data_IF_628345445564
#
_entry.id   IF_628345445564
#
_cell.length_a   1.000
_cell.length_b   1.000
_cell.length_c   1.000
_cell.angle_alpha   90.00
_cell.angle_beta   90.00
_cell.angle_gamma   90.00
#
_symmetry.space_group_name_H-M   'P 1'
#
loop_
_entity.id
_entity.type
_entity.pdbx_description
1 polymer ?
#
# COMPACT_ATOMS: atom_id res chain seq x y z
N UNK A 1 -16.76 -40.12 -2.88
CA UNK A 1 -16.19 -40.06 -4.81
C UNK A 1 -16.01 -38.86 -4.81
N UNK A 2 -15.05 -37.94 -4.82
CA UNK A 2 -14.80 -36.79 -5.55
C UNK A 2 -15.08 -36.94 -6.94
N UNK A 3 -16.15 -35.95 -7.86
CA UNK A 3 -16.35 -36.71 -8.90
C UNK A 3 -15.11 -36.24 -9.75
N UNK A 4 -14.94 -36.70 -10.89
CA UNK A 4 -14.24 -36.86 -11.56
C UNK A 4 -13.67 -35.55 -11.81
N UNK A 5 -14.18 -34.29 -12.02
CA UNK A 5 -13.14 -32.97 -12.66
C UNK A 5 -12.74 -32.68 -11.21
N UNK A 6 -13.01 -32.66 -9.51
CA UNK A 6 -11.97 -32.78 -8.95
C UNK A 6 -10.77 -33.13 -8.72
N UNK A 7 -10.96 -34.72 -8.83
CA UNK A 7 -9.77 -35.68 -9.24
C UNK A 7 -8.78 -34.90 -10.58
N UNK A 8 -9.49 -34.94 -10.91
CA UNK A 8 -8.05 -33.76 -12.32
C UNK A 8 -7.72 -32.47 -11.64
N UNK A 9 -8.76 -31.96 -10.77
CA UNK A 9 -8.35 -30.93 -10.06
C UNK A 9 -6.95 -31.19 -8.88
N UNK A 10 -6.64 -32.37 -8.49
CA UNK A 10 -5.67 -32.55 -7.58
C UNK A 10 -4.35 -32.48 -8.67
N UNK A 11 -3.75 -32.54 -9.62
CA UNK A 11 -2.78 -32.78 -10.50
C UNK A 11 -2.68 -31.01 -10.96
N UNK A 12 -3.88 -30.08 -10.35
CA UNK A 12 -3.47 -29.01 -10.71
C UNK A 12 -3.59 -28.35 -9.62
N UNK A 13 -3.83 -28.86 -8.22
CA UNK A 13 -3.55 -28.29 -7.37
C UNK A 13 -2.39 -28.74 -6.91
N UNK A 14 -1.41 -29.44 -6.45
CA UNK A 14 -0.19 -29.86 -7.17
C UNK A 14 0.26 -29.90 -5.92
N UNK A 15 1.37 -29.08 -5.38
CA UNK A 15 2.13 -28.64 -4.11
C UNK A 15 0.92 -27.55 -3.38
N UNK A 16 0.11 -27.67 -3.75
CA UNK A 16 -0.80 -26.10 -2.91
C UNK A 16 -1.65 -26.86 -1.45
N UNK A 17 -1.60 -28.67 -1.97
CA UNK A 17 -2.47 -29.57 -0.44
C UNK A 17 -1.08 -30.02 -0.41
N UNK A 18 -0.83 -30.41 0.54
CA UNK A 18 -0.26 -31.84 1.41
C UNK A 18 -0.97 -32.93 1.95
N UNK A 19 -0.61 -34.25 2.28
CA UNK A 19 -1.34 -35.23 2.71
C UNK A 19 -1.80 -34.71 3.95
N UNK A 20 -2.04 -34.93 4.78
CA UNK A 20 -2.33 -34.99 6.78
C UNK A 20 -2.65 -36.16 7.17
N UNK A 21 -2.23 -36.83 8.17
CA UNK A 21 -3.25 -37.89 9.00
C UNK A 21 -4.22 -36.73 9.79
N UNK A 22 -5.44 -37.64 9.71
CA UNK A 22 -6.46 -37.21 10.64
C UNK A 22 -7.00 -38.49 11.22
N UNK A 23 -7.57 -38.59 12.30
CA UNK A 23 -8.19 -39.65 13.13
C UNK A 23 -9.19 -40.59 12.16
N UNK A 24 -8.20 -42.02 11.72
CA UNK A 24 -9.06 -42.70 10.63
C UNK A 24 -10.07 -43.60 11.07
N UNK A 25 -10.18 -43.38 12.80
CA UNK A 25 -11.56 -43.84 13.40
C UNK A 25 -12.49 -43.49 12.77
N UNK A 26 -12.49 -42.19 12.07
CA UNK A 26 -13.92 -41.81 11.73
C UNK A 26 -13.63 -41.35 9.62
N UNK A 27 -14.77 -41.23 9.25
CA UNK A 27 -15.13 -40.95 7.33
C UNK A 27 -15.98 -39.99 7.15
N UNK A 28 -16.13 -39.38 6.82
CA UNK A 28 -17.41 -38.94 6.19
C UNK A 28 -17.80 -39.62 5.31
N UNK A 29 -18.96 -40.37 5.23
CA UNK A 29 -19.86 -41.34 4.75
C UNK A 29 -19.54 -41.68 3.25
N UNK A 30 -18.77 -41.91 2.82
CA UNK A 30 -18.79 -42.51 0.91
C UNK A 30 -19.57 -42.23 0.27
N UNK A 31 -20.58 -42.52 0.62
CA UNK A 31 -21.69 -42.47 0.14
C UNK A 31 -22.65 -40.93 -0.24
N UNK A 32 -23.08 -40.40 1.08
CA UNK A 32 -23.74 -39.04 1.17
C UNK A 32 -22.39 -37.69 1.38
N UNK A 33 -21.20 -37.31 2.19
CA UNK A 33 -20.34 -36.73 2.32
C UNK A 33 -21.13 -36.45 3.10
N UNK A 34 -22.31 -36.36 3.93
CA UNK A 34 -22.81 -35.28 5.01
C UNK A 34 -22.60 -35.86 6.22
N UNK A 35 -22.11 -37.27 6.74
CA UNK A 35 -22.18 -37.86 8.10
C UNK A 35 -20.61 -37.70 8.66
N UNK A 36 -20.13 -38.11 9.66
CA UNK A 36 -18.83 -38.13 9.86
C UNK A 36 -19.59 -39.36 10.72
N UNK A 37 -19.00 -40.81 10.20
CA UNK A 37 -19.25 -41.99 11.10
C UNK A 37 -17.92 -42.60 11.40
N UNK A 38 -18.23 -43.75 12.00
CA UNK A 38 -17.00 -44.31 13.01
C UNK A 38 -16.98 -45.65 11.70
N UNK A 39 -15.64 -45.67 11.85
CA UNK A 39 -14.96 -46.66 11.07
C UNK A 39 -15.03 -48.16 11.91
N UNK A 40 -15.34 -49.47 11.47
CA UNK A 40 -15.40 -50.35 11.90
C UNK A 40 -14.49 -51.56 11.00
N UNK A 41 -14.02 -52.39 11.21
CA UNK A 41 -13.38 -53.35 10.22
C UNK A 41 -15.08 -54.49 10.03
N UNK A 42 -15.01 -54.84 8.89
CA UNK A 42 -16.14 -56.16 8.28
C UNK A 42 -16.04 -57.36 9.09
N UNK A 43 -14.89 -57.60 9.34
CA UNK A 43 -14.44 -58.99 9.77
C UNK A 43 -13.62 -59.92 8.38
N UNK A 44 -13.52 -59.64 7.18
CA UNK A 44 -12.93 -60.36 6.11
C UNK A 44 -12.17 -58.98 5.35
N UNK A 45 -11.39 -58.59 6.27
CA UNK A 45 -10.01 -57.34 5.89
C UNK A 45 -10.97 -56.25 5.15
N UNK A 46 -11.39 -55.82 4.79
CA UNK A 46 -12.85 -55.10 4.75
C UNK A 46 -12.91 -53.31 5.90
N UNK A 47 -12.95 -52.58 5.58
CA UNK A 47 -13.52 -51.56 6.57
C UNK A 47 -14.82 -50.93 6.07
N UNK A 48 -15.58 -50.55 7.44
CA UNK A 48 -16.93 -50.19 6.90
C UNK A 48 -17.67 -49.30 7.65
N UNK A 49 -18.37 -47.93 7.31
CA UNK A 49 -19.04 -47.30 8.62
C UNK A 49 -20.54 -47.52 8.29
N UNK A 50 -20.81 -46.48 9.52
CA UNK A 50 -22.73 -46.71 9.38
C UNK A 50 -22.85 -45.51 9.33
N UNK A 51 -23.21 -44.91 8.18
CA UNK A 51 -24.51 -43.78 8.01
C UNK A 51 -25.95 -43.48 8.61
N UNK A 52 -26.18 -42.81 9.28
CA UNK A 52 -27.45 -42.57 9.73
C UNK A 52 -28.48 -42.92 8.21
N UNK A 53 -27.92 -42.02 7.60
CA UNK A 53 -29.08 -41.82 6.07
C UNK A 53 -28.88 -43.12 5.10
N UNK A 54 -27.34 -43.44 5.23
CA UNK A 54 -27.18 -44.78 3.79
C UNK A 54 -27.00 -46.04 4.55
N UNK A 55 -26.99 -45.90 5.42
CA UNK A 55 -26.61 -47.28 6.81
C UNK A 55 -25.21 -47.90 6.56
N UNK A 56 -25.05 -49.11 6.39
CA UNK A 56 -23.40 -49.71 6.27
C UNK A 56 -22.86 -49.08 4.59
N UNK A 57 -21.84 -48.78 4.84
CA UNK A 57 -21.09 -48.26 3.56
C UNK A 57 -19.77 -48.86 3.55
N UNK A 58 -19.22 -49.17 2.72
CA UNK A 58 -17.59 -49.83 2.74
C UNK A 58 -16.85 -48.49 2.59
N UNK A 59 -16.14 -48.68 2.88
CA UNK A 59 -14.36 -47.61 3.21
C UNK A 59 -13.74 -48.09 2.68
N UNK A 60 -12.96 -47.23 1.69
CA UNK A 60 -11.79 -47.69 1.20
C UNK A 60 -10.76 -46.91 1.62
N UNK A 61 -9.14 -47.62 1.11
CA UNK A 61 -8.35 -46.72 1.16
C UNK A 61 -7.72 -45.11 1.39
N UNK A 62 -8.51 -44.70 0.69
CA UNK A 62 -8.57 -43.11 -0.36
C UNK A 62 -10.00 -42.36 0.58
N UNK A 63 -10.83 -43.21 1.33
CA UNK A 63 -12.40 -42.48 1.60
C UNK A 63 -11.53 -42.01 3.39
N UNK A 64 -10.44 -42.03 3.70
CA UNK A 64 -9.69 -41.56 5.40
C UNK A 64 -8.54 -40.33 4.68
N UNK A 65 -8.00 -40.30 3.09
CA UNK A 65 -7.37 -39.68 3.27
C UNK A 65 -7.89 -37.97 3.08
N UNK A 66 -6.66 -37.51 4.17
CA UNK A 66 -7.29 -35.72 4.27
C UNK A 66 -5.92 -35.18 3.77
N UNK A 67 -6.34 -34.08 3.19
CA UNK A 67 -4.98 -33.11 2.65
C UNK A 67 -5.41 -31.98 3.43
N UNK A 68 -4.09 -31.06 3.52
CA UNK A 68 -4.21 -29.82 4.16
C UNK A 68 -3.90 -28.98 2.97
N UNK A 69 -4.10 -27.92 3.23
CA UNK A 69 -3.31 -26.21 2.48
C UNK A 69 -2.04 -26.55 2.77
N UNK A 70 -1.22 -26.35 2.26
CA UNK A 70 0.29 -26.53 2.52
C UNK A 70 0.55 -25.04 2.47
N UNK A 71 1.04 -24.36 3.66
CA UNK A 71 1.13 -23.25 4.11
C UNK A 71 2.34 -22.81 3.66
N UNK A 72 3.26 -23.09 3.88
CA UNK A 72 4.62 -23.18 3.43
C UNK A 72 4.84 -22.37 1.65
N UNK A 73 3.99 -23.48 1.34
CA UNK A 73 3.99 -23.41 -0.55
C UNK A 73 3.16 -22.18 -0.64
N UNK A 74 2.38 -22.00 0.03
CA UNK A 74 0.97 -21.02 -0.39
C UNK A 74 1.95 -19.51 -0.31
N UNK A 75 2.72 -19.20 1.50
CA UNK A 75 3.21 -18.02 1.59
C UNK A 75 4.48 -17.75 0.47
N UNK A 76 5.09 -18.94 0.05
CA UNK A 76 5.90 -18.62 -1.08
C UNK A 76 5.31 -18.12 -2.49
N UNK A 77 4.48 -18.98 -2.90
CA UNK A 77 4.09 -18.36 -4.18
C UNK A 77 3.31 -16.95 -4.12
N UNK A 78 2.78 -16.59 -3.08
CA UNK A 78 2.02 -15.31 -2.44
C UNK A 78 3.40 -14.50 -2.95
N UNK A 79 4.11 -14.72 -2.02
CA UNK A 79 5.27 -13.78 -2.40
C UNK A 79 6.20 -13.49 -4.13
N UNK A 80 5.95 -14.44 -4.51
CA UNK A 80 6.66 -14.37 -5.92
C UNK A 80 5.54 -14.23 -6.75
N UNK A 81 4.19 -14.11 -6.55
CA UNK A 81 3.05 -13.67 -7.25
C UNK A 81 3.17 -11.99 -7.12
N UNK A 82 2.91 -11.52 -6.13
CA UNK A 82 3.59 -10.14 -5.49
C UNK A 82 4.52 -9.46 -6.10
N UNK A 83 6.07 -10.09 -6.07
CA UNK A 83 7.73 -9.63 -6.42
C UNK A 83 7.71 -9.20 -4.95
N UNK A 84 7.97 -10.17 -4.26
CA UNK A 84 8.45 -10.16 -2.74
C UNK A 84 9.95 -10.07 -2.64
N UNK A 85 11.02 -9.60 -2.14
CA UNK A 85 11.77 -10.02 -2.48
C UNK A 85 12.11 -11.37 -1.46
N UNK A 86 13.57 -12.22 -1.83
CA UNK A 86 13.66 -13.05 -1.14
C UNK A 86 14.11 -12.79 0.68
N UNK A 87 15.05 -11.68 0.57
CA UNK A 87 15.37 -11.76 1.48
C UNK A 87 14.35 -10.56 2.71
N UNK A 88 13.27 -10.23 2.91
CA UNK A 88 11.97 -10.08 2.97
C UNK A 88 11.99 -11.15 4.72
N UNK A 89 11.77 -11.05 5.86
CA UNK A 89 11.64 -11.94 5.76
C UNK A 89 9.48 -13.16 6.03
N UNK A 90 9.76 -13.78 6.70
CA UNK A 90 7.83 -13.88 6.69
C UNK A 90 7.67 -14.42 8.28
N UNK A 91 7.29 -13.32 8.72
CA UNK A 91 6.73 -12.60 10.52
C UNK A 91 5.56 -13.71 10.25
N UNK A 92 5.68 -14.80 11.32
CA UNK A 92 4.32 -15.26 12.19
C UNK A 92 3.79 -14.74 12.97
N UNK A 93 3.36 -13.94 12.63
CA UNK A 93 1.92 -13.24 13.82
C UNK A 93 1.23 -13.86 14.88
N UNK A 94 0.94 -15.19 14.61
CA UNK A 94 -0.19 -16.65 14.99
C UNK A 94 -1.57 -16.38 14.07
N UNK A 95 -1.81 -17.61 14.62
CA UNK A 95 -3.49 -17.82 14.08
C UNK A 95 -4.09 -17.96 12.74
N UNK A 96 -3.07 -18.19 11.74
CA UNK A 96 -3.18 -17.87 10.32
C UNK A 96 -2.99 -16.75 10.03
N UNK A 97 -2.42 -16.10 10.25
CA UNK A 97 -1.62 -14.22 10.17
C UNK A 97 0.01 -14.55 9.72
N UNK A 98 0.40 -13.93 8.76
CA UNK A 98 1.42 -13.89 8.36
C UNK A 98 2.04 -12.38 8.27
N UNK A 99 3.08 -11.78 8.01
CA UNK A 99 3.18 -10.75 7.27
C UNK A 99 4.12 -11.62 5.88
N UNK A 100 4.07 -11.03 4.97
CA UNK A 100 5.28 -11.79 3.56
C UNK A 100 6.52 -10.81 3.49
N UNK A 101 6.62 -10.02 3.92
CA UNK A 101 7.24 -9.10 3.38
C UNK A 101 7.03 -7.63 2.81
N UNK A 102 7.78 -7.03 2.07
CA UNK A 102 7.16 -5.58 1.61
C UNK A 102 6.98 -5.27 0.19
N UNK A 103 5.64 -5.61 -0.43
CA UNK A 103 6.05 -5.32 -1.84
C UNK A 103 5.17 -3.56 -2.62
N UNK A 104 6.33 -3.20 -2.89
CA UNK A 104 6.06 -2.23 -3.44
C UNK A 104 6.70 -0.93 -2.45
N UNK A 105 7.51 -1.16 -1.24
CA UNK A 105 7.59 -0.52 -0.57
C UNK A 105 5.85 -0.46 0.55
N UNK A 106 5.61 -1.06 0.88
CA UNK A 106 4.00 -1.75 1.28
C UNK A 106 4.02 -3.13 2.29
N UNK A 107 3.62 -2.83 3.05
CA UNK A 107 4.07 -4.35 4.29
C UNK A 107 2.35 -5.06 3.49
N UNK A 108 2.83 -6.35 3.17
CA UNK A 108 1.99 -7.58 2.91
C UNK A 108 1.15 -8.69 3.98
N UNK A 109 -0.06 -8.41 4.86
CA UNK A 109 0.11 -9.26 5.85
C UNK A 109 -1.43 -10.02 4.80
N UNK A 110 -0.87 -11.79 4.98
CA UNK A 110 -1.71 -13.27 4.90
C UNK A 110 -2.41 -13.33 5.81
N UNK A 111 -3.81 -13.38 5.67
CA UNK A 111 -4.49 -13.99 6.43
C UNK A 111 -5.64 -15.06 5.94
N UNK A 112 -5.86 -15.76 6.82
CA UNK A 112 -6.91 -16.97 6.76
C UNK A 112 -8.13 -17.05 6.62
N UNK A 113 -8.66 -16.00 7.85
CA UNK A 113 -9.70 -14.88 7.66
C UNK A 113 -9.92 -13.55 7.86
N UNK A 114 -10.78 -13.22 6.97
CA UNK A 114 -10.49 -11.88 7.59
C UNK A 114 -10.97 -11.51 8.87
N UNK A 115 -11.67 -11.80 9.49
CA UNK A 115 -12.63 -11.83 10.52
C UNK A 115 -11.93 -11.57 11.62
N UNK A 116 -10.47 -12.23 11.47
CA UNK A 116 -9.71 -12.16 12.45
C UNK A 116 -9.15 -10.54 12.43
N UNK A 117 -8.36 -10.20 11.55
CA UNK A 117 -8.05 -9.33 10.74
C UNK A 117 -8.65 -7.91 11.68
N UNK A 118 -10.18 -7.97 11.51
CA UNK A 118 -10.83 -7.10 12.25
C UNK A 118 -11.24 -7.24 13.36
N UNK A 119 -11.08 -8.22 13.97
CA UNK A 119 -11.01 -8.12 15.59
C UNK A 119 -9.95 -7.86 16.19
N UNK A 120 -8.57 -8.00 15.58
CA UNK A 120 -7.37 -7.51 15.64
C UNK A 120 -6.85 -6.67 15.27
N UNK A 121 -7.46 -5.34 14.99
CA UNK A 121 -6.56 -4.01 14.30
C UNK A 121 -5.11 -4.11 14.80
N UNK A 122 -4.90 -4.22 16.06
CA UNK A 122 -3.32 -4.38 16.49
C UNK A 122 -1.96 -5.05 15.37
N UNK A 123 -2.65 -6.09 14.69
CA UNK A 123 -1.57 -6.87 13.50
C UNK A 123 -1.68 -6.11 12.71
N UNK A 124 -2.30 -5.06 12.12
CA UNK A 124 -1.94 -3.83 11.45
C UNK A 124 -0.60 -2.88 12.11
N UNK A 125 -0.80 -2.80 13.17
CA UNK A 125 0.30 -1.45 13.36
C UNK A 125 1.27 -2.50 13.94
N UNK A 126 1.45 -3.96 14.13
CA UNK A 126 2.82 -4.40 14.15
C UNK A 126 3.72 -4.36 12.91
N UNK A 127 2.79 -4.35 11.78
CA UNK A 127 3.67 -4.29 10.19
C UNK A 127 4.07 -2.72 9.71
N UNK A 128 2.80 -1.90 10.09
CA UNK A 128 3.21 -1.04 9.65
C UNK A 128 4.07 -0.30 9.59
N UNK A 129 5.19 0.71 8.35
CA UNK A 129 5.49 0.93 8.35
C UNK A 129 5.67 2.63 7.55
N UNK A 130 5.99 3.63 7.96
CA UNK A 130 6.18 5.11 8.10
C UNK A 130 5.92 5.28 6.47
N UNK A 131 4.85 5.98 6.13
CA UNK A 131 4.32 6.55 4.62
C UNK A 131 3.76 5.57 4.06
N UNK A 132 3.99 4.02 4.28
CA UNK A 132 3.06 3.22 3.55
C UNK A 132 1.87 2.72 3.81
N UNK A 133 0.70 2.33 2.76
CA UNK A 133 -0.47 1.83 3.13
C UNK A 133 0.25 -0.06 3.47
N UNK A 134 -0.93 -0.52 3.88
CA UNK A 134 -0.32 -2.04 4.07
C UNK A 134 -1.70 -2.56 3.24
N UNK A 135 -0.87 -4.06 2.61
CA UNK A 135 -1.75 -4.29 1.97
C UNK A 135 -2.19 -6.12 2.33
N UNK A 136 -3.40 -6.35 2.65
CA UNK A 136 -4.34 -7.57 2.92
C UNK A 136 -4.56 -8.27 2.47
N UNK A 137 -4.13 -9.39 2.30
CA UNK A 137 -5.02 -10.67 1.04
C UNK A 137 -5.55 -11.30 2.27
N UNK A 138 -6.77 -12.04 1.87
CA UNK A 138 -7.82 -13.19 2.70
C UNK A 138 -8.58 -13.52 1.64
N UNK A 139 -9.18 -14.65 1.82
CA UNK A 139 -10.47 -15.28 1.53
C UNK A 139 -11.64 -14.30 1.40
N UNK A 140 -12.48 -14.05 0.36
CA UNK A 140 -13.69 -13.38 0.45
C UNK A 140 -14.99 -13.94 1.65
N UNK A 141 -15.02 -13.09 2.75
CA UNK A 141 -16.12 -14.16 3.96
C UNK A 141 -17.32 -14.29 2.95
N UNK A 142 -18.38 -15.11 3.80
CA UNK A 142 -19.60 -14.89 2.86
C UNK A 142 -20.35 -13.86 3.31
N UNK A 143 -20.36 -12.96 4.61
CA UNK A 143 -21.18 -12.35 4.86
C UNK A 143 -20.97 -10.60 4.71
N UNK A 144 -19.24 -10.49 4.01
CA UNK A 144 -19.28 -9.12 4.15
C UNK A 144 -19.25 -8.59 2.70
N UNK A 145 -20.36 -7.54 2.89
CA UNK A 145 -19.73 -6.65 1.37
C UNK A 145 -18.73 -5.51 1.45
N UNK A 146 -18.60 -5.14 0.49
CA UNK A 146 -17.56 -3.59 0.34
C UNK A 146 -16.19 -3.61 1.09
N UNK A 147 -15.13 -2.67 1.07
CA UNK A 147 -14.42 -2.36 1.75
C UNK A 147 -14.11 -2.18 3.43
N UNK A 148 -14.05 -3.30 3.84
CA UNK A 148 -13.66 -3.91 5.33
C UNK A 148 -13.00 -2.84 5.84
N UNK A 149 -11.73 -1.98 5.25
CA UNK A 149 -10.98 -0.93 6.26
C UNK A 149 -11.33 0.20 5.60
N UNK A 150 -10.45 0.77 6.57
CA UNK A 150 -10.26 1.95 6.63
C UNK A 150 -9.12 2.56 5.61
N UNK A 151 -8.61 4.29 5.75
CA UNK A 151 -7.98 4.78 4.82
C UNK A 151 -6.74 4.17 4.65
N UNK A 152 -5.71 3.74 3.91
CA UNK A 152 -4.40 3.40 4.24
C UNK A 152 -4.25 1.80 4.40
N UNK A 153 -5.27 1.20 3.80
CA UNK A 153 -5.38 -0.32 4.33
C UNK A 153 -5.51 -1.13 2.49
N UNK A 154 -4.88 -1.31 1.56
CA UNK A 154 -5.72 -2.04 0.49
C UNK A 154 -6.22 -3.10 0.86
N UNK A 155 -7.60 -4.21 0.55
CA UNK A 155 -7.47 -5.42 0.72
C UNK A 155 -7.30 -6.07 -1.16
N UNK A 156 -6.88 -7.31 -0.69
CA UNK A 156 -6.66 -8.00 -1.81
C UNK A 156 -7.61 -8.69 -1.69
N UNK A 157 -8.56 -9.31 -2.13
CA UNK A 157 -9.34 -10.59 -1.90
C UNK A 157 -8.92 -11.28 -2.72
N UNK A 158 -8.41 -12.75 -2.02
CA UNK A 158 -8.09 -13.72 -3.16
C UNK A 158 -8.78 -14.22 -4.28
N UNK A 159 -9.83 -14.66 -4.63
CA UNK A 159 -10.95 -15.35 -5.22
C UNK A 159 -10.93 -13.99 -6.84
N UNK A 160 -10.49 -12.50 -6.56
CA UNK A 160 -10.34 -11.34 -7.10
C UNK A 160 -8.89 -11.36 -7.99
N UNK A 161 -7.98 -11.11 -7.12
CA UNK A 161 -6.54 -10.78 -6.89
C UNK A 161 -5.43 -11.50 -7.29
N UNK A 162 -6.14 -13.02 -7.48
CA UNK A 162 -4.86 -14.16 -7.84
C UNK A 162 -5.66 -15.40 -8.36
N UNK A 163 -4.91 -15.75 -9.35
CA UNK A 163 -5.58 -17.21 -9.67
C UNK A 163 -4.20 -18.10 -9.82
N UNK A 164 -4.17 -19.35 -10.04
CA UNK A 164 -3.87 -20.41 -10.02
C UNK A 164 -3.02 -20.63 -11.66
N UNK A 165 -2.10 -20.09 -11.96
CA UNK A 165 -1.24 -20.80 -13.11
C UNK A 165 0.18 -21.56 -13.54
N UNK A 166 0.20 -22.24 -14.06
CA UNK A 166 0.80 -23.24 -14.59
C UNK A 166 1.78 -24.06 -13.01
N UNK A 167 0.77 -23.97 -12.10
CA UNK A 167 0.99 -24.64 -10.50
C UNK A 167 1.98 -23.59 -9.64
N UNK A 168 1.68 -22.33 -10.37
CA UNK A 168 1.87 -21.61 -9.06
C UNK A 168 0.96 -20.61 -8.80
N UNK A 169 1.59 -19.39 -8.05
CA UNK A 169 -0.47 -17.84 -8.23
C UNK A 169 0.38 -17.14 -8.85
N UNK A 170 -0.44 -16.36 -9.75
CA UNK A 170 -0.38 -15.46 -10.40
C UNK A 170 -1.55 -14.21 -9.79
N UNK A 171 -0.85 -12.86 -9.83
CA UNK A 171 -1.39 -11.95 -9.53
C UNK A 171 -2.51 -11.11 -10.64
N UNK A 172 -3.62 -11.77 -10.75
CA UNK A 172 -5.03 -11.25 -11.69
C UNK A 172 -4.92 -9.63 -11.55
N UNK A 173 -4.68 -8.78 -12.77
CA UNK A 173 -4.90 -7.17 -12.52
C UNK A 173 -3.80 -6.80 -11.84
N UNK A 174 -2.94 -6.60 -12.72
CA UNK A 174 -1.59 -5.46 -12.16
C UNK A 174 -2.86 -4.28 -11.52
N UNK A 175 -3.14 -4.38 -10.45
CA UNK A 175 -3.11 -2.66 -10.19
C UNK A 175 -2.21 -1.85 -10.54
N UNK A 176 -2.77 -1.07 -11.91
CA UNK A 176 -1.72 -0.11 -11.95
C UNK A 176 -1.42 0.54 -11.16
N UNK A 177 -0.04 0.46 -11.22
CA UNK A 177 0.94 1.01 -10.07
C UNK A 177 -0.05 2.71 -9.80
N UNK A 178 -0.29 2.48 -8.17
CA UNK A 178 -0.62 3.77 -8.09
C UNK A 178 0.54 4.91 -8.54
N UNK A 179 0.14 5.81 -9.54
CA UNK A 179 1.07 5.91 -10.46
C UNK A 179 2.52 6.53 -9.82
N UNK A 180 3.46 6.07 -9.87
CA UNK A 180 5.08 6.06 -9.65
C UNK A 180 4.71 7.80 -9.71
N UNK A 181 4.61 8.47 -8.14
CA UNK A 181 4.63 9.63 -8.04
C UNK A 181 5.26 10.36 -9.04
N UNK A 182 5.23 10.54 -10.54
CA UNK A 182 5.14 10.50 -12.07
C UNK A 182 6.27 11.63 -11.94
N UNK A 183 7.60 11.48 -11.39
CA UNK A 183 8.76 12.24 -11.34
C UNK A 183 8.43 13.22 -11.45
N UNK A 184 7.36 14.28 -9.85
CA UNK A 184 6.91 15.09 -10.42
C UNK A 184 7.43 17.06 -10.90
N UNK A 185 7.69 16.95 -12.01
CA UNK A 185 8.72 17.89 -12.69
C UNK A 185 8.94 18.65 -11.32
N UNK A 186 10.44 18.67 -10.94
CA UNK A 186 10.15 19.67 -9.93
C UNK A 186 9.99 20.66 -9.89
N UNK A 187 10.06 21.27 -11.44
CA UNK A 187 9.48 23.05 -11.74
C UNK A 187 7.45 22.94 -11.81
N UNK A 188 6.56 21.87 -11.15
CA UNK A 188 5.60 21.67 -11.71
C UNK A 188 4.83 22.45 -10.30
N UNK A 189 4.46 23.63 -10.50
CA UNK A 189 3.26 24.50 -9.82
C UNK A 189 2.72 23.45 -9.24
N UNK A 190 2.64 23.35 -7.75
CA UNK A 190 2.31 22.89 -6.60
C UNK A 190 1.48 23.61 -5.63
N UNK A 191 2.26 25.04 -5.67
CA UNK A 191 1.78 26.21 -4.34
C UNK A 191 1.28 27.33 -5.26
N UNK A 192 0.03 27.13 -5.70
CA UNK A 192 -0.21 28.00 -6.86
C UNK A 192 1.26 28.21 -7.96
N UNK A 193 1.28 29.49 -7.95
CA UNK A 193 2.73 29.68 -9.29
C UNK A 193 4.15 28.84 -8.40
N UNK A 194 4.00 28.05 -7.64
CA UNK A 194 5.27 27.56 -6.58
C UNK A 194 5.37 26.18 -7.29
N UNK A 195 6.57 25.75 -7.12
CA UNK A 195 6.86 24.21 -6.80
C UNK A 195 6.22 23.90 -5.55
N UNK A 196 6.32 23.05 -5.34
CA UNK A 196 6.33 21.73 -3.80
C UNK A 196 7.11 22.75 -2.73
N UNK A 197 8.60 22.49 -3.45
CA UNK A 197 9.60 23.16 -2.37
C UNK A 197 10.41 24.30 -2.40
N UNK A 198 9.12 25.54 -3.13
CA UNK A 198 9.26 26.53 -3.88
C UNK A 198 11.02 27.08 -4.32
N UNK A 199 11.24 26.20 -4.75
CA UNK A 199 12.45 26.61 -5.96
C UNK A 199 12.53 26.28 -7.17
N UNK A 200 10.98 26.58 -7.64
CA UNK A 200 10.99 26.84 -8.53
C UNK A 200 9.59 27.82 -9.00
N UNK A 201 9.63 28.94 -9.45
CA UNK A 201 8.27 29.66 -9.87
C UNK A 201 8.01 29.55 -11.40
N UNK A 202 6.59 29.59 -11.84
CA UNK A 202 6.06 29.62 -13.01
C UNK A 202 5.57 30.96 -12.97
N UNK A 203 5.62 31.93 -13.32
CA UNK A 203 4.63 33.37 -13.81
C UNK A 203 3.60 33.09 -14.46
N UNK A 204 2.24 33.37 -14.04
CA UNK A 204 1.16 33.06 -15.00
C UNK A 204 1.15 34.17 -16.03
N UNK A 205 1.94 35.64 -15.98
CA UNK A 205 1.83 36.40 -16.98
C UNK A 205 3.31 36.18 -17.79
N UNK A 206 4.01 35.26 -17.76
CA UNK A 206 5.47 35.21 -18.10
C UNK A 206 5.41 34.22 -19.55
N UNK A 207 6.66 33.84 -20.30
CA UNK A 207 6.80 32.91 -20.86
C UNK A 207 6.10 31.61 -21.15
N UNK A 208 6.29 31.11 -19.65
CA UNK A 208 5.52 29.94 -19.11
C UNK A 208 6.92 29.17 -18.62
N UNK A 209 8.14 29.85 -18.54
CA UNK A 209 9.44 28.98 -18.21
C UNK A 209 9.90 29.06 -16.68
N UNK A 210 10.12 28.50 -16.37
CA UNK A 210 10.11 28.07 -14.50
C UNK A 210 11.55 28.46 -14.50
N UNK A 211 11.69 29.68 -13.40
CA UNK A 211 12.61 30.79 -12.86
C UNK A 211 13.50 29.51 -11.38
N UNK A 212 14.44 29.42 -11.37
CA UNK A 212 14.86 29.00 -10.37
C UNK A 212 15.04 29.63 -8.93
N UNK A 213 14.81 29.12 -7.75
CA UNK A 213 15.40 29.96 -7.09
C UNK A 213 16.41 29.30 -5.72
N UNK A 214 17.82 29.73 -5.63
CA UNK A 214 18.54 29.69 -4.63
C UNK A 214 18.18 29.06 -3.36
N UNK A 215 18.39 28.00 -2.79
CA UNK A 215 18.03 27.33 -1.25
C UNK A 215 17.46 28.62 -0.49
N UNK A 216 18.17 30.17 0.08
CA UNK A 216 18.08 30.45 0.55
C UNK A 216 16.66 31.52 0.64
N UNK A 217 16.50 31.62 -1.36
CA UNK A 217 15.42 32.57 -1.58
C UNK A 217 13.75 31.75 -1.21
N UNK A 218 14.10 29.89 -1.76
CA UNK A 218 12.99 29.04 -1.10
C UNK A 218 11.95 29.43 -0.10
N UNK A 219 13.51 29.29 0.72
CA UNK A 219 13.24 29.36 2.38
C UNK A 219 12.07 30.44 2.82
N UNK A 220 12.79 31.29 2.53
CA UNK A 220 11.88 32.76 2.53
C UNK A 220 10.39 32.87 1.96
N UNK A 221 10.44 32.54 0.92
CA UNK A 221 9.17 32.32 -0.26
C UNK A 221 8.27 30.93 0.65
N UNK A 222 8.49 30.05 1.22
CA UNK A 222 8.27 29.15 2.32
C UNK A 222 7.48 29.70 3.13
N UNK A 223 8.24 30.30 3.86
CA UNK A 223 8.36 31.40 5.11
C UNK A 223 6.88 32.24 4.84
N UNK A 224 6.98 33.14 3.87
CA UNK A 224 6.08 33.96 3.48
C UNK A 224 4.47 33.31 3.03
N UNK A 225 4.80 31.95 2.09
CA UNK A 225 3.79 31.47 1.90
C UNK A 225 2.66 30.35 3.11
N UNK A 226 3.55 30.59 4.21
CA UNK A 226 2.79 29.80 5.66
C UNK A 226 2.08 30.95 6.24
N UNK A 227 2.31 31.85 5.64
CA UNK A 227 1.41 33.11 6.45
C UNK A 227 0.75 33.49 5.68
N UNK A 228 -0.14 32.48 4.83
CA UNK A 228 -1.50 32.23 3.88
C UNK A 228 -1.84 33.90 3.36
N UNK A 229 -1.18 34.45 3.00
CA UNK A 229 -1.53 36.18 2.44
C UNK A 229 -1.42 37.06 3.33
N UNK A 230 -1.23 36.68 4.97
CA UNK A 230 -1.14 37.71 5.80
C UNK A 230 -0.40 38.68 6.10
N UNK A 231 -0.24 39.79 5.96
CA UNK A 231 0.88 40.82 5.95
C UNK A 231 1.68 41.11 7.06
N UNK A 232 2.75 40.03 7.40
CA UNK A 232 3.88 40.22 8.49
C UNK A 232 5.66 40.90 8.37
N UNK A 233 6.04 41.31 9.95
CA UNK A 233 7.09 41.45 9.74
C UNK A 233 8.32 40.90 8.92
N UNK A 234 9.66 41.42 8.78
CA UNK A 234 10.79 40.88 8.13
C UNK A 234 10.96 40.06 9.12
N UNK A 235 11.47 40.27 10.47
CA UNK A 235 12.00 39.41 11.33
C UNK A 235 11.33 38.20 11.82
N UNK A 236 10.16 38.00 11.69
CA UNK A 236 9.24 36.78 12.12
C UNK A 236 9.22 35.72 11.04
N UNK A 237 9.58 36.74 9.24
CA UNK A 237 9.65 35.80 8.40
C UNK A 237 11.49 35.17 7.97
N UNK A 238 11.97 36.33 8.84
CA UNK A 238 13.03 35.29 8.37
C UNK A 238 13.77 34.71 9.65
N UNK A 239 13.24 34.74 10.89
CA UNK A 239 13.02 33.85 12.17
C UNK A 239 12.43 32.26 11.85
N UNK A 240 11.30 32.63 10.55
CA UNK A 240 10.55 31.21 9.99
C UNK A 240 11.52 30.57 8.95
N UNK A 241 12.40 31.24 8.03
CA UNK A 241 12.74 30.66 7.15
C UNK A 241 14.72 30.62 7.54
N UNK A 242 15.08 30.33 9.20
CA UNK A 242 15.94 30.12 9.28
C UNK A 242 17.04 30.47 8.84
N UNK A 243 17.26 31.97 8.53
CA UNK A 243 17.96 32.85 7.83
C UNK A 243 18.63 33.68 8.80
N UNK A 244 19.82 34.02 8.85
CA UNK A 244 20.31 35.57 9.47
C UNK A 244 20.53 36.83 9.34
N UNK A 245 19.78 36.92 7.77
CA UNK A 245 19.40 37.79 6.97
C UNK A 245 18.48 39.19 7.93
N UNK A 246 18.65 40.31 7.73
CA UNK A 246 17.63 41.11 8.40
C UNK A 246 16.17 41.73 7.29
N UNK A 247 16.39 41.03 6.23
CA UNK A 247 15.45 41.80 5.14
C UNK A 247 14.80 40.51 4.23
N UNK A 248 13.95 40.28 4.28
CA UNK A 248 13.62 39.15 2.61
C UNK A 248 14.46 39.55 1.86
N UNK A 249 13.82 41.17 1.13
CA UNK A 249 15.10 41.29 0.26
C UNK A 249 15.88 41.29 -0.20
N UNK A 250 17.15 41.16 1.09
CA UNK A 250 18.43 41.00 0.80
C UNK A 250 18.53 39.88 0.05
N UNK A 251 18.64 38.31 -0.11
CA UNK A 251 18.50 37.62 -0.41
C UNK A 251 18.32 37.60 -2.20
N UNK A 252 17.76 38.41 -2.57
CA UNK A 252 17.19 38.67 -4.05
C UNK A 252 17.93 39.90 -4.78
N UNK A 253 18.41 40.58 -3.74
CA UNK A 253 19.14 41.69 -4.65
C UNK A 253 20.27 41.01 -5.39
N UNK A 254 20.52 41.86 -6.47
CA UNK A 254 21.55 41.48 -7.65
C UNK A 254 22.59 41.83 -7.09
N UNK A 255 23.75 41.27 -7.48
CA UNK A 255 25.08 41.27 -6.19
C UNK A 255 26.09 41.92 -7.18
N UNK A 256 26.89 42.92 -7.31
CA UNK A 256 27.65 43.59 -8.39
C UNK A 256 28.64 42.61 -9.05
N UNK A 257 28.55 41.30 -8.79
CA UNK A 257 29.41 40.68 -9.50
C UNK A 257 28.05 39.87 -10.41
N UNK A 258 27.13 39.64 -9.85
CA UNK A 258 26.30 39.25 -10.68
C UNK A 258 25.14 39.83 -11.54
N UNK A 259 26.28 41.50 -11.57
CA UNK A 259 25.26 42.26 -12.81
C UNK A 259 25.86 41.84 -14.18
N UNK A 260 24.57 41.82 -14.94
CA UNK A 260 24.20 41.17 -16.19
C UNK A 260 23.96 39.55 -16.52
N UNK A 261 23.58 38.69 -15.19
CA UNK A 261 23.27 37.42 -15.72
C UNK A 261 21.68 37.96 -15.70
N UNK A 262 21.42 36.74 -16.34
CA UNK A 262 20.02 36.22 -16.62
C UNK A 262 19.58 35.79 -15.54
N UNK A 263 19.83 34.55 -15.02
CA UNK A 263 19.26 34.28 -13.66
C UNK A 263 18.67 35.06 -12.18
N UNK A 264 19.95 35.97 -12.01
CA UNK A 264 19.94 36.81 -10.81
C UNK A 264 18.48 38.01 -11.13
N UNK A 265 18.95 38.23 -12.09
CA UNK A 265 17.73 39.50 -13.19
C UNK A 265 16.10 38.71 -12.49
N UNK A 266 16.21 37.37 -13.25
CA UNK A 266 14.76 36.77 -12.86
C UNK A 266 14.10 36.53 -11.82
N UNK A 267 15.13 35.96 -10.89
CA UNK A 267 14.69 35.70 -9.84
C UNK A 267 14.25 37.24 -8.83
N UNK A 268 14.89 38.22 -9.15
CA UNK A 268 14.58 39.67 -8.23
C UNK A 268 13.52 40.07 -9.09
N UNK A 269 13.07 39.90 -10.56
CA UNK A 269 12.08 40.56 -11.00
C UNK A 269 11.11 39.58 -10.57
N UNK A 270 10.65 38.41 -10.47
CA UNK A 270 9.83 37.24 -9.72
C UNK A 270 9.63 37.87 -8.00
N UNK A 271 10.78 37.75 -7.27
CA UNK A 271 10.56 38.47 -6.25
C UNK A 271 9.55 39.74 -6.09
N UNK A 272 10.08 40.57 -7.04
CA UNK A 272 8.73 41.97 -7.06
C UNK A 272 7.49 41.85 -7.50
N UNK A 273 7.01 40.65 -8.35
CA UNK A 273 5.77 40.33 -8.54
C UNK A 273 5.23 39.43 -7.52
N UNK A 274 5.65 38.62 -6.99
CA UNK A 274 4.78 37.27 -5.83
C UNK A 274 4.97 38.08 -4.34
N UNK A 275 5.68 38.90 -4.11
CA UNK A 275 5.60 39.50 -2.71
C UNK A 275 5.29 41.32 -2.97
N UNK A 276 4.27 41.54 -2.47
CA UNK A 276 4.24 42.81 -2.23
C UNK A 276 4.63 43.33 -0.57
N UNK A 277 5.44 44.59 -0.56
CA UNK A 277 6.14 44.97 0.55
C UNK A 277 5.60 46.62 0.54
N UNK A 278 4.84 46.73 2.57
CA UNK A 278 4.65 48.21 2.94
C UNK A 278 5.31 48.62 3.35
N UNK A 279 6.42 49.38 2.97
CA UNK A 279 7.72 50.07 2.99
C UNK A 279 7.29 50.67 4.48
N UNK A 280 6.56 51.47 4.56
CA UNK A 280 6.11 52.35 5.66
C UNK A 280 5.93 51.65 6.69
N UNK A 281 5.33 50.21 7.09
CA UNK A 281 5.12 49.48 7.88
C UNK A 281 6.37 48.66 8.62
N UNK A 282 7.14 48.12 7.22
CA UNK A 282 8.03 47.04 7.17
C UNK A 282 7.42 45.67 7.22
N UNK A 283 6.31 45.66 6.79
CA UNK A 283 5.21 44.68 6.57
C UNK A 283 5.69 43.68 4.91
N UNK A 284 5.40 42.67 4.96
CA UNK A 284 5.55 42.27 3.56
C UNK A 284 4.36 40.47 3.33
N UNK A 285 3.86 40.77 2.44
CA UNK A 285 2.66 39.66 2.07
C UNK A 285 2.86 39.20 0.61
N UNK A 286 2.68 38.05 1.13
CA UNK A 286 2.53 37.02 -0.55
C UNK A 286 0.82 36.76 -0.79
N UNK A 287 0.40 37.39 -1.53
CA UNK A 287 -1.21 37.04 -2.15
C UNK A 287 -1.72 36.14 -2.56
N UNK A 288 -0.79 35.79 -3.09
CA UNK A 288 -0.50 34.49 -4.40
C UNK A 288 -1.15 33.32 -3.27
N UNK A 289 -0.46 33.14 -1.99
CA UNK A 289 -1.13 31.97 -0.58
C UNK A 289 -2.61 32.33 -0.69
N UNK A 290 -3.27 33.60 -0.82
CA UNK A 290 -4.10 33.57 -0.10
C UNK A 290 -5.33 33.67 -1.03
N UNK A 291 -4.88 33.45 -2.28
CA UNK A 291 -5.83 33.17 -3.27
C UNK A 291 -5.67 31.65 -4.08
N UNK A 292 -4.56 31.11 -3.46
CA UNK A 292 -4.58 29.54 -3.92
C UNK A 292 -5.44 28.62 -2.81
N UNK A 293 -5.70 29.58 -1.70
CA UNK A 293 -6.77 28.55 -0.32
C UNK A 293 -7.71 29.24 -0.63
N UNK A 294 -8.78 29.64 -1.69
CA UNK A 294 -9.91 30.18 -2.36
C UNK A 294 -10.93 29.09 -3.23
#
# INVERSE_FOLDING_TARGET
>A
MLPPREVAALSVLGKAVKPTTVDQSFVLCPHCQQHRAQVWGDGRGGRMCRCPDCGPVAVEANDGAALILDEDWLRQKMRLALGIESRDGIDDLGDGVWRLGDARCSPVLLARDLTRVLQEPALLDRVRVAGGGIRVITPRPRETRGSPFGTGVEWLVLEERFTFYGGGIALIGTPSPPPEPAVADPAAPVNGPFSADFRWVTLPDGDGTPIQFTDGQAKVLGALWSFKGEATTADRIMQRAGLGSAKPSDLFKIKAKDKGKLEPTAQHAAYGVLVVTQQRAGLYAMPWAAVALA
#
